data_IF_849243226962
#
_entry.id   IF_849243226962
#
_cell.length_a   1.000
_cell.length_b   1.000
_cell.length_c   1.000
_cell.angle_alpha   90.00
_cell.angle_beta   90.00
_cell.angle_gamma   90.00
#
_symmetry.space_group_name_H-M   'P 1'
#
loop_
_entity.id
_entity.type
_entity.pdbx_description
1 polymer ?
#
# COMPACT_ATOMS: atom_id res chain seq x y z
N UNK A 1 -10.90 -17.73 -38.39
CA UNK A 1 -10.15 -18.03 -37.31
C UNK A 1 -11.46 -18.97 -36.36
N UNK A 2 -11.47 -19.84 -35.79
CA UNK A 2 -12.29 -20.66 -34.79
C UNK A 2 -12.21 -19.70 -33.68
N UNK A 3 -13.29 -19.26 -32.62
CA UNK A 3 -12.84 -19.09 -31.21
C UNK A 3 -12.27 -20.48 -30.48
N UNK A 4 -12.49 -21.74 -30.79
CA UNK A 4 -11.72 -22.61 -30.46
C UNK A 4 -10.40 -22.41 -30.43
N UNK A 5 -9.56 -22.27 -31.93
CA UNK A 5 -8.12 -21.46 -32.00
C UNK A 5 -7.65 -20.60 -31.49
N UNK A 6 -8.56 -19.43 -30.73
CA UNK A 6 -7.76 -18.22 -30.03
C UNK A 6 -7.90 -18.72 -28.86
N UNK A 7 -8.75 -19.95 -28.09
CA UNK A 7 -8.55 -20.03 -27.01
C UNK A 7 -7.36 -20.98 -26.64
N UNK A 8 -7.31 -21.78 -27.72
CA UNK A 8 -5.78 -22.86 -27.52
C UNK A 8 -4.81 -22.02 -27.17
N UNK A 9 -4.53 -20.96 -28.27
CA UNK A 9 -3.62 -20.03 -28.53
C UNK A 9 -3.05 -19.47 -27.14
N UNK A 10 -4.48 -18.60 -26.36
CA UNK A 10 -4.24 -17.85 -25.67
C UNK A 10 -4.09 -19.10 -24.04
N UNK A 11 -4.29 -20.20 -24.13
CA UNK A 11 -4.17 -21.28 -23.20
C UNK A 11 -2.43 -21.56 -23.00
N UNK A 12 -1.54 -22.10 -24.05
CA UNK A 12 -0.41 -21.85 -24.60
C UNK A 12 0.95 -21.06 -24.14
N UNK A 13 0.04 -19.92 -24.67
CA UNK A 13 0.15 -18.52 -23.91
C UNK A 13 0.38 -18.26 -22.47
N UNK A 14 -0.52 -18.40 -21.79
CA UNK A 14 -0.47 -18.28 -19.98
C UNK A 14 0.58 -19.65 -19.84
N UNK A 15 0.67 -20.93 -20.25
CA UNK A 15 1.55 -21.73 -20.18
C UNK A 15 2.71 -21.99 -20.03
N UNK A 16 3.20 -20.60 -21.19
CA UNK A 16 4.73 -20.49 -21.64
C UNK A 16 5.26 -19.38 -20.56
N UNK A 17 4.17 -18.42 -20.44
CA UNK A 17 4.30 -17.54 -19.22
C UNK A 17 4.71 -18.18 -18.34
N UNK A 18 4.02 -19.35 -17.38
CA UNK A 18 3.82 -19.86 -16.51
C UNK A 18 5.47 -20.67 -16.00
N UNK A 19 5.83 -21.16 -17.33
CA UNK A 19 7.34 -21.91 -17.27
C UNK A 19 8.02 -20.89 -16.71
N UNK A 20 8.26 -19.73 -17.95
CA UNK A 20 9.26 -18.50 -17.89
C UNK A 20 9.49 -17.74 -16.20
N UNK A 21 8.23 -18.06 -15.48
CA UNK A 21 7.71 -17.37 -14.48
C UNK A 21 8.43 -18.61 -13.20
N UNK A 22 8.56 -19.76 -13.39
CA UNK A 22 8.87 -20.85 -12.76
C UNK A 22 10.14 -21.22 -12.89
N UNK A 23 11.01 -20.81 -14.07
CA UNK A 23 12.19 -20.48 -13.96
C UNK A 23 12.76 -19.36 -12.81
N UNK A 24 12.20 -18.28 -12.93
CA UNK A 24 12.72 -17.18 -12.37
C UNK A 24 13.22 -16.44 -13.52
N UNK A 25 13.12 -16.15 -14.73
CA UNK A 25 13.04 -15.49 -15.83
C UNK A 25 12.21 -14.44 -16.68
N UNK A 26 10.81 -14.36 -15.46
CA UNK A 26 9.55 -13.71 -16.63
C UNK A 26 10.39 -12.35 -16.10
N UNK A 27 10.15 -11.38 -16.57
CA UNK A 27 10.39 -9.95 -16.94
C UNK A 27 8.87 -9.09 -15.99
N UNK A 28 9.10 -8.34 -15.27
CA UNK A 28 7.90 -7.66 -14.59
C UNK A 28 8.62 -6.58 -13.75
N UNK A 29 7.86 -5.61 -13.68
CA UNK A 29 8.18 -4.07 -12.91
C UNK A 29 8.55 -4.67 -11.67
N UNK A 30 9.95 -4.06 -11.47
CA UNK A 30 10.31 -4.06 -10.30
C UNK A 30 9.95 -2.92 -9.02
N UNK A 31 9.99 -3.20 -7.96
CA UNK A 31 10.11 -1.96 -6.93
C UNK A 31 11.22 -1.36 -7.23
N UNK A 32 11.24 -0.19 -6.90
CA UNK A 32 12.41 0.73 -6.89
C UNK A 32 13.47 0.33 -5.33
N UNK A 33 15.01 0.48 -6.24
CA UNK A 33 16.13 -0.38 -5.80
C UNK A 33 16.05 -1.51 -6.44
N UNK A 34 15.43 -2.08 -7.18
CA UNK A 34 16.12 -3.32 -8.15
C UNK A 34 15.79 -2.93 -9.25
N UNK A 35 16.74 -3.63 -9.83
CA UNK A 35 16.92 -3.72 -11.67
C UNK A 35 17.13 -4.49 -12.47
N UNK A 36 16.49 -4.80 -13.45
CA UNK A 36 17.01 -5.84 -14.26
C UNK A 36 18.36 -5.90 -14.96
N UNK A 37 19.00 -5.92 -14.87
CA UNK A 37 20.17 -6.49 -16.01
C UNK A 37 20.36 -6.93 -17.31
N UNK A 38 21.48 -6.63 -18.25
CA UNK A 38 21.24 -6.75 -19.45
C UNK A 38 21.28 -8.24 -19.72
N UNK A 39 21.64 -9.58 -18.78
CA UNK A 39 21.69 -10.53 -18.72
C UNK A 39 20.48 -11.35 -18.10
N UNK A 40 19.30 -10.50 -17.95
CA UNK A 40 18.02 -10.87 -17.63
C UNK A 40 18.47 -11.41 -15.84
N UNK A 41 19.14 -11.36 -15.43
CA UNK A 41 19.24 -11.43 -13.46
C UNK A 41 18.19 -10.03 -12.67
N UNK A 42 18.24 -10.49 -11.85
CA UNK A 42 17.58 -8.91 -11.05
C UNK A 42 19.17 -8.85 -10.21
N UNK A 43 19.27 -7.51 -10.05
CA UNK A 43 20.35 -7.09 -8.88
C UNK A 43 19.71 -5.57 -8.32
N UNK A 44 20.61 -5.12 -7.27
CA UNK A 44 20.21 -4.25 -6.81
C UNK A 44 20.39 -3.00 -7.89
N UNK A 45 20.09 -2.32 -7.72
CA UNK A 45 19.91 -0.63 -8.19
C UNK A 45 21.65 0.16 -8.27
N UNK A 46 22.10 0.01 -9.03
CA UNK A 46 23.35 0.67 -8.81
C UNK A 46 23.61 2.21 -8.50
N UNK A 47 22.61 2.89 -8.27
CA UNK A 47 22.76 4.32 -6.72
C UNK A 47 23.06 3.63 -5.60
N UNK A 48 24.39 4.14 -5.52
CA UNK A 48 23.82 3.85 -3.68
C UNK A 48 23.17 4.40 -2.88
N UNK A 49 22.74 6.14 -3.08
CA UNK A 49 21.90 6.52 -2.30
C UNK A 49 20.86 5.87 -2.28
N UNK A 50 20.55 5.27 -3.61
CA UNK A 50 19.10 4.45 -3.41
C UNK A 50 19.19 2.99 -2.45
N UNK A 51 19.82 2.02 -2.52
CA UNK A 51 20.17 1.42 -1.50
C UNK A 51 20.60 1.77 -0.56
N UNK A 52 21.30 2.94 -0.13
CA UNK A 52 21.60 3.53 1.52
C UNK A 52 20.02 3.60 2.16
N UNK A 53 19.23 4.32 1.27
CA UNK A 53 17.92 4.56 1.78
C UNK A 53 17.21 3.35 1.64
N UNK A 54 17.24 2.41 1.21
CA UNK A 54 16.48 1.43 1.45
C UNK A 54 17.10 0.35 2.73
N UNK A 55 18.03 0.52 2.59
CA UNK A 55 19.10 -0.46 3.73
C UNK A 55 18.46 0.43 5.36
N UNK A 56 18.32 1.79 4.93
CA UNK A 56 18.08 2.91 6.73
C UNK A 56 16.19 2.32 6.97
N UNK A 57 15.66 1.78 6.02
CA UNK A 57 14.48 1.83 6.25
C UNK A 57 14.28 0.09 7.01
N UNK A 58 14.85 -0.91 6.21
CA UNK A 58 15.32 -1.60 6.97
C UNK A 58 16.20 -1.85 8.38
N UNK A 59 17.46 -1.08 8.81
CA UNK A 59 17.64 -0.61 9.65
C UNK A 59 17.08 -0.30 11.03
N UNK A 60 16.33 0.69 10.57
CA UNK A 60 15.30 1.01 11.07
C UNK A 60 14.01 0.34 12.07
N UNK A 61 13.74 -0.49 10.83
CA UNK A 61 12.57 -1.45 11.20
C UNK A 61 13.46 -2.45 12.14
N UNK A 62 14.52 -2.78 12.25
CA UNK A 62 15.12 -3.55 13.84
C UNK A 62 15.01 -3.14 14.69
N UNK A 63 15.48 -1.49 15.11
CA UNK A 63 15.61 -0.91 15.90
C UNK A 63 14.23 -0.85 16.59
N UNK A 64 13.11 -0.22 15.60
CA UNK A 64 11.90 0.13 16.49
C UNK A 64 10.49 -0.80 16.68
N UNK A 65 11.12 -2.18 15.46
CA UNK A 65 10.10 -3.22 15.55
C UNK A 65 8.57 -2.58 15.26
N UNK A 66 8.21 -1.30 14.66
CA UNK A 66 7.14 -0.95 14.54
C UNK A 66 7.03 -0.08 12.89
N UNK A 67 6.11 -0.37 11.96
CA UNK A 67 6.67 0.56 10.45
C UNK A 67 5.91 1.80 10.62
N UNK A 68 5.04 2.66 11.65
CA UNK A 68 4.56 3.47 12.16
C UNK A 68 5.68 4.34 12.55
N UNK A 69 6.48 3.61 13.49
CA UNK A 69 7.41 4.42 14.04
C UNK A 69 8.56 4.89 13.40
N UNK A 70 8.71 3.83 12.24
CA UNK A 70 9.59 3.98 11.35
C UNK A 70 9.11 5.18 10.71
N UNK A 71 7.92 5.31 10.24
CA UNK A 71 7.76 6.11 9.48
C UNK A 71 7.71 7.51 9.83
N UNK A 72 7.29 7.63 11.16
CA UNK A 72 7.52 9.04 12.17
C UNK A 72 9.05 9.42 12.06
N UNK A 73 10.12 8.78 12.14
CA UNK A 73 11.05 8.84 12.52
C UNK A 73 11.81 9.64 11.08
N UNK A 74 11.69 8.87 10.23
CA UNK A 74 12.02 9.14 8.63
C UNK A 74 10.97 11.03 8.53
N UNK A 75 9.94 11.11 9.32
CA UNK A 75 9.47 12.63 8.99
C UNK A 75 10.06 13.39 9.80
N UNK A 76 11.00 13.23 11.25
CA UNK A 76 11.01 14.15 11.89
C UNK A 76 12.60 14.16 11.27
N UNK A 77 13.17 13.38 11.00
CA UNK A 77 14.48 13.57 10.20
C UNK A 77 14.28 14.15 8.95
N UNK A 78 13.30 14.47 8.64
CA UNK A 78 12.75 15.09 6.59
C UNK A 78 13.92 14.25 5.78
N UNK A 79 14.07 12.48 5.96
CA UNK A 79 14.85 11.75 5.45
C UNK A 79 13.73 11.57 4.03
N UNK A 80 13.90 11.83 2.46
CA UNK A 80 12.82 11.15 1.24
C UNK A 80 13.77 9.66 1.32
N UNK A 81 12.37 9.02 0.75
CA UNK A 81 12.75 7.62 -0.05
C UNK A 81 12.34 8.11 -1.76
N UNK A 82 13.55 6.79 -2.29
CA UNK A 82 12.99 6.88 -3.64
C UNK A 82 11.85 6.15 -3.48
N UNK A 83 11.32 6.33 -4.73
CA UNK A 83 9.84 5.71 -5.56
C UNK A 83 10.29 5.49 -6.91
N UNK A 84 9.73 4.72 -7.69
CA UNK A 84 9.55 4.62 -9.00
C UNK A 84 8.29 5.54 -9.48
N UNK A 85 8.54 6.56 -10.67
CA UNK A 85 8.03 7.23 -11.62
C UNK A 85 8.33 6.75 -12.83
N UNK A 86 6.88 7.02 -13.28
CA UNK A 86 6.87 6.70 -14.61
C UNK A 86 6.30 8.12 -15.18
N UNK A 87 7.41 8.44 -16.48
CA UNK A 87 6.91 9.43 -17.29
C UNK A 87 6.67 9.07 -18.84
N UNK A 88 6.07 10.23 -19.75
CA UNK A 88 6.54 10.43 -21.17
C UNK A 88 8.09 9.90 -21.73
N UNK A 89 8.66 10.10 -21.08
CA UNK A 89 10.20 9.60 -21.66
C UNK A 89 11.02 8.43 -20.87
N UNK A 90 10.34 7.59 -19.79
CA UNK A 90 11.16 6.54 -19.28
C UNK A 90 10.64 6.92 -17.71
N UNK A 91 11.34 5.53 -16.84
CA UNK A 91 11.33 5.53 -15.27
C UNK A 91 12.28 6.31 -15.15
N UNK A 92 11.75 7.11 -14.08
CA UNK A 92 13.01 7.74 -13.31
C UNK A 92 12.61 6.94 -11.96
N UNK A 93 13.25 8.10 -10.85
CA UNK A 93 13.45 8.17 -9.21
C UNK A 93 13.02 9.43 -8.81
N UNK A 94 11.89 9.21 -8.09
CA UNK A 94 11.88 10.74 -7.46
C UNK A 94 12.04 10.68 -5.92
N UNK A 95 12.70 11.64 -5.46
CA UNK A 95 12.70 11.62 -4.23
C UNK A 95 11.73 12.21 -3.35
N UNK A 96 10.69 11.92 -2.52
CA UNK A 96 9.70 12.26 -1.63
C UNK A 96 9.68 11.23 -0.06
N UNK A 97 9.25 12.48 0.87
CA UNK A 97 8.67 11.77 2.19
C UNK A 97 7.82 10.79 2.32
N UNK A 98 8.55 9.69 2.99
CA UNK A 98 7.56 8.62 3.07
C UNK A 98 6.56 8.77 3.47
N UNK A 99 5.38 7.83 2.96
CA UNK A 99 3.97 7.64 3.53
C UNK A 99 3.97 6.01 4.29
N UNK A 100 3.28 6.00 5.00
CA UNK A 100 2.85 4.63 5.58
C UNK A 100 2.78 3.99 4.54
N UNK A 101 2.33 3.77 4.01
CA UNK A 101 2.11 2.72 2.74
C UNK A 101 3.51 2.40 1.72
N UNK A 102 4.30 3.15 1.67
CA UNK A 102 5.76 3.28 1.36
C UNK A 102 6.60 2.41 2.03
N UNK A 103 6.46 2.48 3.20
CA UNK A 103 7.22 1.93 4.29
C UNK A 103 6.96 0.11 4.36
N UNK A 104 5.32 0.48 4.73
CA UNK A 104 4.76 -1.20 4.39
C UNK A 104 5.33 -2.01 3.43
N UNK A 105 5.39 -1.03 2.00
CA UNK A 105 5.88 -2.05 0.74
C UNK A 105 6.99 -2.45 0.80
N UNK A 106 8.08 -1.25 1.23
CA UNK A 106 8.91 -1.96 1.60
C UNK A 106 9.23 -3.13 2.29
N UNK A 107 8.55 -3.32 3.35
CA UNK A 107 8.99 -4.34 4.42
C UNK A 107 8.25 -5.54 4.19
N UNK A 108 6.99 -5.32 3.17
CA UNK A 108 6.10 -6.90 2.97
C UNK A 108 6.57 -7.13 1.31
N UNK A 109 7.34 -6.51 0.74
CA UNK A 109 7.76 -7.27 -0.38
C UNK A 109 8.82 -8.05 -0.21
N UNK A 110 8.99 -9.29 -0.82
CA UNK A 110 10.13 -10.55 -0.73
C UNK A 110 10.84 -10.14 -1.63
N UNK A 111 10.59 -9.53 -2.61
CA UNK A 111 11.81 -8.95 -3.43
C UNK A 111 12.86 -8.40 -2.82
N UNK A 112 13.01 -7.32 -1.85
CA UNK A 112 14.06 -7.04 -1.27
C UNK A 112 14.78 -8.08 -0.13
N UNK A 113 13.89 -9.14 0.01
CA UNK A 113 14.75 -10.47 0.64
C UNK A 113 15.53 -11.43 -0.53
N UNK A 114 15.78 -11.21 -1.65
CA UNK A 114 15.93 -11.59 -2.34
C UNK A 114 15.35 -13.17 -3.42
N UNK A 115 13.86 -13.04 -3.04
CA UNK A 115 12.82 -13.66 -3.46
C UNK A 115 12.13 -13.00 -4.43
N UNK A 116 12.38 -14.20 -5.48
CA UNK A 116 11.56 -14.38 -6.64
C UNK A 116 10.17 -14.65 -6.50
N UNK A 117 8.92 -13.77 -6.91
CA UNK A 117 7.57 -14.21 -6.78
C UNK A 117 6.87 -13.86 -7.70
N UNK A 118 5.66 -14.86 -7.97
CA UNK A 118 4.88 -14.48 -9.31
C UNK A 118 3.64 -15.06 -9.13
N UNK A 119 2.14 -14.91 -9.67
CA UNK A 119 1.60 -14.96 -9.35
C UNK A 119 0.66 -14.43 -8.09
N UNK A 120 1.16 -13.48 -7.31
CA UNK A 120 0.29 -13.08 -6.38
C UNK A 120 -1.38 -12.56 -6.10
N UNK A 121 -1.69 -12.57 -7.44
CA UNK A 121 -3.06 -11.27 -7.77
C UNK A 121 -3.66 -12.79 -8.34
N UNK A 122 -5.07 -12.82 -8.00
CA UNK A 122 -6.16 -13.67 -8.73
C UNK A 122 -7.21 -13.10 -8.99
N UNK A 123 -8.16 -13.48 -10.12
CA UNK A 123 -8.71 -13.51 -10.58
C UNK A 123 -9.87 -13.65 -9.78
N UNK A 124 -11.29 -13.50 -9.41
CA UNK A 124 -12.36 -14.08 -8.93
C UNK A 124 -13.60 -13.72 -9.48
N UNK A 125 -14.08 -14.92 -10.12
CA UNK A 125 -15.43 -15.00 -10.81
C UNK A 125 -16.38 -15.58 -10.07
N UNK A 126 -17.04 -14.15 -9.70
CA UNK A 126 -18.85 -15.09 -8.71
C UNK A 126 -19.62 -14.86 -9.43
N UNK A 127 -21.12 -15.97 -9.40
CA UNK A 127 -21.95 -15.65 -10.17
C UNK A 127 -23.06 -14.85 -9.47
N UNK A 128 -22.93 -13.67 -9.86
CA UNK A 128 -24.34 -12.69 -9.01
C UNK A 128 -25.82 -12.40 -10.03
N UNK A 129 -26.60 -12.73 -9.86
CA UNK A 129 -28.26 -12.76 -10.28
C UNK A 129 -27.84 -13.91 -11.34
N UNK A 130 -27.53 -14.84 -11.57
CA UNK A 130 -27.31 -15.49 -12.92
C UNK A 130 -26.11 -15.29 -13.96
N UNK A 131 -25.42 -14.08 -13.39
CA UNK A 131 -24.41 -13.08 -14.51
C UNK A 131 -23.16 -13.89 -13.68
N UNK A 132 -22.18 -14.21 -14.35
CA UNK A 132 -20.74 -14.49 -14.23
C UNK A 132 -19.94 -12.84 -14.06
N UNK A 133 -19.61 -12.32 -12.50
CA UNK A 133 -19.10 -11.17 -12.51
C UNK A 133 -17.43 -11.49 -12.23
N UNK A 134 -16.71 -11.21 -12.68
CA UNK A 134 -15.18 -11.41 -12.91
C UNK A 134 -14.72 -9.97 -11.68
N UNK A 135 -14.21 -10.52 -10.78
CA UNK A 135 -13.41 -9.08 -10.20
C UNK A 135 -11.65 -9.45 -9.58
N UNK A 136 -11.16 -8.81 -10.39
CA UNK A 136 -9.30 -8.31 -10.46
C UNK A 136 -9.09 -8.25 -9.18
N UNK A 137 -7.42 -8.27 -8.63
CA UNK A 137 -7.04 -7.36 -8.21
C UNK A 137 -6.82 -8.07 -6.76
N UNK A 138 -7.11 -9.35 -6.66
CA UNK A 138 -7.11 -10.47 -5.43
C UNK A 138 -6.00 -10.99 -4.87
N UNK A 139 -5.69 -10.34 -3.49
CA UNK A 139 -4.39 -10.89 -3.35
C UNK A 139 -4.35 -12.75 -2.86
N UNK A 140 -3.23 -13.27 -2.95
CA UNK A 140 -3.66 -14.66 -2.97
C UNK A 140 -2.39 -14.53 -1.20
N UNK A 141 -2.92 -15.80 -0.35
CA UNK A 141 -1.58 -15.95 0.69
C UNK A 141 -0.60 -16.66 0.18
N UNK A 142 0.14 -16.52 0.73
CA UNK A 142 1.91 -16.81 0.77
C UNK A 142 1.81 -18.07 0.12
N UNK A 143 1.02 -19.21 0.29
CA UNK A 143 1.31 -20.62 0.22
C UNK A 143 0.33 -20.96 -1.48
N UNK A 144 0.01 -19.87 -1.68
CA UNK A 144 -1.03 -19.92 -3.03
C UNK A 144 -0.38 -18.75 -3.84
N UNK A 145 1.03 -18.77 -4.30
CA UNK A 145 1.50 -17.69 -5.12
C UNK A 145 2.01 -18.68 -6.02
N UNK A 146 1.87 -18.58 -7.30
CA UNK A 146 2.71 -19.70 -8.08
C UNK A 146 3.96 -20.18 -8.13
N UNK A 147 4.71 -18.89 -7.92
CA UNK A 147 6.06 -19.28 -7.67
C UNK A 147 6.71 -17.89 -6.72
N UNK A 148 7.63 -19.26 -5.98
CA UNK A 148 8.39 -18.16 -4.58
C UNK A 148 10.14 -19.08 -4.54
N UNK A 149 11.11 -18.81 -5.24
CA UNK A 149 12.05 -19.03 -5.69
C UNK A 149 13.08 -18.11 -4.68
N UNK A 150 13.10 -18.65 -3.21
CA UNK A 150 14.21 -17.84 -2.47
C UNK A 150 15.55 -17.82 -2.85
N UNK A 151 16.53 -16.76 -2.35
CA UNK A 151 18.05 -16.86 -3.09
C UNK A 151 17.85 -16.60 -4.33
N UNK A 152 16.95 -15.97 -4.88
CA UNK A 152 17.06 -16.11 -6.06
C UNK A 152 17.93 -14.96 -6.87
N UNK A 153 18.02 -13.65 -5.93
CA UNK A 153 19.00 -12.69 -6.37
C UNK A 153 19.14 -12.25 -5.18
N UNK A 154 20.37 -10.81 -5.03
CA UNK A 154 20.51 -10.26 -3.71
C UNK A 154 19.72 -9.74 -3.13
N UNK A 155 19.63 -10.03 -2.03
CA UNK A 155 18.38 -8.63 -1.71
C UNK A 155 18.69 -7.60 -0.45
N UNK A 156 18.13 -6.82 0.44
CA UNK A 156 18.73 -5.70 1.14
C UNK A 156 18.77 -6.29 2.43
N UNK A 157 17.82 -7.44 2.49
CA UNK A 157 17.59 -8.53 3.77
C UNK A 157 17.89 -9.57 3.22
N UNK A 158 18.15 -11.12 4.62
CA UNK A 158 17.95 -11.91 4.29
C UNK A 158 17.02 -12.48 4.08
N UNK A 159 16.07 -13.96 3.69
CA UNK A 159 15.12 -14.54 3.85
C UNK A 159 14.71 -14.44 4.72
N UNK A 160 15.57 -14.93 6.19
CA UNK A 160 14.92 -15.05 7.31
C UNK A 160 14.62 -14.11 8.08
N UNK A 161 15.24 -13.24 7.52
CA UNK A 161 15.16 -11.44 8.28
C UNK A 161 13.65 -11.14 8.19
N UNK A 162 13.46 -11.50 6.87
CA UNK A 162 12.03 -11.13 5.99
C UNK A 162 10.74 -11.92 6.60
N UNK A 163 11.01 -12.83 7.23
CA UNK A 163 9.90 -13.49 8.22
C UNK A 163 10.00 -13.08 9.23
N UNK A 164 11.01 -12.90 10.19
CA UNK A 164 10.97 -12.03 11.24
C UNK A 164 10.22 -11.09 11.36
N UNK A 165 10.29 -10.07 10.31
CA UNK A 165 10.04 -8.88 10.01
C UNK A 165 8.22 -9.35 9.76
N UNK A 166 7.85 -9.68 8.74
CA UNK A 166 6.30 -10.20 8.52
C UNK A 166 5.55 -10.51 10.22
N UNK A 167 6.57 -11.21 11.03
CA UNK A 167 5.83 -11.81 11.95
C UNK A 167 5.89 -10.59 13.19
N UNK A 168 6.60 -9.51 12.89
CA UNK A 168 6.37 -8.35 13.59
C UNK A 168 5.26 -7.51 13.12
N UNK A 169 5.41 -7.53 11.79
CA UNK A 169 4.02 -7.69 11.56
C UNK A 169 3.02 -7.70 11.90
N UNK A 170 2.75 -8.89 11.64
CA UNK A 170 1.18 -9.56 12.02
C UNK A 170 0.79 -9.18 13.59
N UNK A 171 1.38 -9.42 14.70
CA UNK A 171 1.67 -9.19 15.62
C UNK A 171 1.06 -7.70 15.85
N UNK A 172 1.73 -6.43 15.36
CA UNK A 172 1.55 -5.21 15.44
C UNK A 172 -0.32 -5.40 14.38
N UNK A 173 -0.75 -6.07 13.48
CA UNK A 173 -2.27 -5.58 13.56
C UNK A 173 -3.12 -6.46 13.80
N UNK A 174 -2.63 -7.37 14.85
CA UNK A 174 -3.81 -8.06 15.24
C UNK A 174 -3.98 -6.87 16.68
N UNK A 175 -2.95 -6.55 17.07
CA UNK A 175 -3.62 -5.21 18.27
C UNK A 175 -4.82 -4.20 17.57
N UNK A 176 -4.77 -4.09 16.50
CA UNK A 176 -5.41 -2.77 15.59
C UNK A 176 -6.78 -3.30 15.06
N UNK A 177 -7.07 -5.12 15.01
CA UNK A 177 -8.08 -5.72 14.29
C UNK A 177 -9.77 -5.37 15.21
N UNK A 178 -9.71 -4.93 16.78
CA UNK A 178 -10.50 -4.71 17.12
C UNK A 178 -11.57 -3.40 16.66
N UNK A 179 -11.26 -3.20 15.54
CA UNK A 179 -12.05 -2.25 14.65
C UNK A 179 -12.77 -3.22 13.49
N UNK A 180 -13.39 -4.23 13.65
CA UNK A 180 -14.17 -4.44 12.50
C UNK A 180 -15.34 -3.03 11.75
N UNK A 181 -15.47 -2.98 11.14
CA UNK A 181 -16.31 -1.91 9.95
C UNK A 181 -17.37 -2.07 10.63
N UNK A 182 -17.59 -1.11 12.22
CA UNK A 182 -19.20 -1.16 12.41
C UNK A 182 -19.92 -0.84 11.54
N UNK A 183 -21.10 -1.68 11.50
CA UNK A 183 -22.12 -1.29 10.97
C UNK A 183 -22.84 0.05 11.04
N UNK A 184 -23.28 0.29 9.71
CA UNK A 184 -23.47 2.05 9.91
C UNK A 184 -24.48 1.82 10.84
N UNK A 185 -24.14 2.43 12.33
CA UNK A 185 -25.09 2.97 13.12
C UNK A 185 -25.36 4.49 12.76
N UNK A 186 -26.76 4.39 11.78
CA UNK A 186 -27.82 5.77 11.64
C UNK A 186 -27.39 6.47 12.57
N UNK A 187 -26.21 7.64 12.86
CA UNK A 187 -26.17 8.47 13.68
C UNK A 187 -26.04 9.86 12.68
N UNK A 188 -26.46 10.81 13.18
CA UNK A 188 -26.89 12.11 13.36
C UNK A 188 -25.63 13.04 11.62
N UNK A 189 -24.66 12.30 11.49
CA UNK A 189 -23.51 12.60 11.04
C UNK A 189 -23.77 12.33 9.69
N UNK A 190 -24.48 13.23 8.78
CA UNK A 190 -24.97 13.29 7.53
C UNK A 190 -24.21 13.10 6.10
N UNK A 191 -22.68 13.93 6.73
CA UNK A 191 -21.60 13.85 5.40
C UNK A 191 -20.54 12.96 5.76
N UNK A 192 -21.17 11.85 6.64
CA UNK A 192 -20.02 10.64 6.56
C UNK A 192 -20.22 10.05 5.21
N UNK A 193 -18.84 9.92 4.92
CA UNK A 193 -18.30 9.47 3.32
C UNK A 193 -18.14 9.89 2.18
N UNK A 194 -18.17 11.28 2.05
CA UNK A 194 -18.71 12.65 1.59
C UNK A 194 -17.91 13.54 1.72
N UNK A 195 -17.19 13.90 3.50
CA UNK A 195 -15.84 15.22 3.25
C UNK A 195 -14.80 14.54 3.02
N UNK A 196 -13.96 15.39 2.59
CA UNK A 196 -12.58 15.37 2.49
C UNK A 196 -11.47 16.23 2.96
N UNK A 197 -10.42 16.23 3.79
CA UNK A 197 -9.92 16.96 4.21
C UNK A 197 -8.76 17.86 3.13
N UNK A 198 -9.23 19.25 3.25
CA UNK A 198 -8.14 19.95 2.50
C UNK A 198 -6.79 19.87 2.04
N UNK A 199 -6.39 19.82 3.57
CA UNK A 199 -4.96 19.27 3.64
C UNK A 199 -4.21 18.00 2.67
N UNK A 200 -4.90 16.87 2.88
CA UNK A 200 -4.05 15.79 2.63
C UNK A 200 -5.16 15.01 1.72
N UNK A 201 -6.27 15.83 1.13
CA UNK A 201 -7.64 14.70 0.55
C UNK A 201 -8.22 13.57 0.91
N UNK A 202 -7.70 12.95 2.29
CA UNK A 202 -8.23 12.02 2.68
C UNK A 202 -9.48 11.80 3.01
N UNK A 203 -10.47 11.04 3.11
CA UNK A 203 -11.77 10.92 3.83
C UNK A 203 -12.01 11.34 5.19
N UNK A 204 -12.91 12.14 5.72
CA UNK A 204 -13.12 12.77 7.31
C UNK A 204 -13.71 11.43 7.87
N UNK A 205 -13.51 11.46 9.14
CA UNK A 205 -13.79 10.21 9.94
C UNK A 205 -15.00 11.27 10.73
N UNK A 206 -15.96 10.12 11.50
CA UNK A 206 -17.04 10.75 12.07
C UNK A 206 -16.60 10.34 13.50
N UNK A 207 -16.43 11.01 14.98
CA UNK A 207 -16.57 10.53 15.79
C UNK A 207 -17.75 10.91 16.72
N UNK A 208 -18.86 10.46 17.51
CA UNK A 208 -19.08 10.76 18.29
C UNK A 208 -18.69 11.00 19.86
N UNK A 209 -18.80 11.97 20.37
CA UNK A 209 -18.41 12.79 22.07
C UNK A 209 -19.54 12.96 22.84
N UNK A 210 -19.18 13.56 23.79
CA UNK A 210 -20.10 14.33 24.75
C UNK A 210 -20.90 13.10 26.07
N UNK A 211 -21.29 13.44 26.78
CA UNK A 211 -22.49 12.56 27.56
C UNK A 211 -23.45 12.04 26.67
N UNK A 212 -23.77 10.66 26.93
CA UNK A 212 -24.60 9.89 25.47
C UNK A 212 -24.21 9.92 24.10
N UNK A 213 -23.10 10.29 23.61
CA UNK A 213 -23.15 10.49 22.37
C UNK A 213 -23.31 11.29 21.02
N UNK A 214 -23.66 11.70 21.79
CA UNK A 214 -25.20 12.93 20.58
C UNK A 214 -24.29 14.17 20.03
N UNK A 215 -23.08 14.32 19.94
CA UNK A 215 -22.23 15.48 19.53
C UNK A 215 -21.16 14.75 18.73
N UNK A 216 -21.64 14.70 17.11
CA UNK A 216 -20.56 14.24 16.01
C UNK A 216 -19.92 15.30 15.55
N UNK A 217 -18.51 15.03 15.41
CA UNK A 217 -17.67 15.65 14.98
C UNK A 217 -16.63 14.61 14.19
N UNK A 218 -16.34 15.70 12.81
CA UNK A 218 -15.53 15.52 11.27
C UNK A 218 -14.06 15.64 11.66
N UNK A 219 -13.10 15.01 11.92
CA UNK A 219 -11.76 14.61 11.96
C UNK A 219 -11.15 14.47 10.70
N UNK A 220 -9.40 14.53 10.58
CA UNK A 220 -8.78 14.03 10.00
C UNK A 220 -8.06 13.17 10.19
N UNK A 221 -8.63 11.20 10.03
CA UNK A 221 -7.24 10.82 10.77
C UNK A 221 -6.32 10.27 9.15
N UNK A 222 -6.50 11.10 8.10
CA UNK A 222 -5.92 10.26 7.31
C UNK A 222 -4.13 10.64 7.35
N UNK A 223 -4.04 12.10 7.59
CA UNK A 223 -2.97 12.91 7.60
C UNK A 223 -1.65 12.56 8.62
N UNK A 224 -2.64 11.71 9.96
CA UNK A 224 -1.72 11.08 10.76
C UNK A 224 -1.29 9.64 10.48
N UNK A 225 -2.48 8.88 10.00
CA UNK A 225 -2.22 7.61 9.93
C UNK A 225 -1.32 7.36 8.25
N UNK A 226 -1.23 8.43 7.38
CA UNK A 226 -0.46 8.45 6.24
C UNK A 226 0.95 9.00 6.39
N UNK A 227 0.30 9.89 7.05
CA UNK A 227 1.56 11.02 7.01
C UNK A 227 2.75 11.53 8.44
N UNK A 228 2.01 10.32 9.21
CA UNK A 228 2.88 10.66 10.82
C UNK A 228 2.13 12.37 11.22
N UNK A 229 1.52 12.96 10.63
CA UNK A 229 1.28 14.47 11.55
C UNK A 229 -0.08 14.67 12.34
N UNK A 230 -0.03 15.08 13.58
CA UNK A 230 -1.01 14.66 14.53
C UNK A 230 -2.09 15.34 13.61
N UNK A 231 -3.48 14.41 14.05
CA UNK A 231 -4.60 14.90 14.15
C UNK A 231 -5.09 16.18 13.92
N UNK A 232 -5.57 16.62 12.28
CA UNK A 232 -6.15 17.85 12.38
C UNK A 232 -7.27 17.85 12.68
N UNK A 233 -8.03 18.81 13.65
CA UNK A 233 -9.26 19.34 13.52
C UNK A 233 -9.48 20.08 12.16
N UNK A 234 -10.53 19.62 11.79
CA UNK A 234 -10.72 20.93 10.46
C UNK A 234 -10.97 22.34 11.39
N UNK A 235 -10.25 23.34 12.25
CA UNK A 235 -10.54 24.08 12.59
C UNK A 235 -11.49 25.59 11.37
N UNK A 236 -10.85 24.92 10.18
CA UNK A 236 -11.51 26.24 9.07
C UNK A 236 -13.16 25.46 8.27
N UNK A 237 -13.54 24.44 9.34
CA UNK A 237 -14.82 24.83 8.68
C UNK A 237 -15.88 25.23 9.93
N UNK A 238 -15.40 25.56 10.83
CA UNK A 238 -15.99 26.75 11.54
C UNK A 238 -15.91 28.08 11.16
N UNK A 239 -15.06 28.40 10.40
CA UNK A 239 -15.51 30.03 9.34
C UNK A 239 -16.43 29.31 8.54
N UNK A 240 -16.12 28.93 7.43
CA UNK A 240 -17.77 28.36 6.54
C UNK A 240 -19.18 28.17 7.09
N UNK A 241 -19.18 27.49 7.89
CA UNK A 241 -20.68 27.31 8.85
C UNK A 241 -20.68 28.35 9.76
N UNK A 242 -19.93 29.13 10.45
CA UNK A 242 -20.13 30.37 10.51
C UNK A 242 -20.50 31.60 9.70
N UNK A 243 -19.89 31.77 8.53
CA UNK A 243 -20.21 32.36 7.13
C UNK A 243 -21.47 32.10 6.89
N UNK A 244 -22.04 30.83 6.67
CA UNK A 244 -23.56 30.70 6.13
C UNK A 244 -24.34 30.44 7.53
N UNK A 245 -23.84 30.29 8.80
CA UNK A 245 -24.82 31.16 9.96
C UNK A 245 -25.19 32.70 10.03
N UNK A 246 -24.41 33.27 9.98
CA UNK A 246 -24.56 34.91 9.63
C UNK A 246 -25.42 35.45 8.80
N UNK A 247 -24.93 34.85 7.51
CA UNK A 247 -25.91 34.92 6.08
C UNK A 247 -27.70 34.67 6.36
N UNK A 248 -27.85 33.63 7.46
CA UNK A 248 -29.44 32.76 7.82
C UNK A 248 -29.66 33.61 8.75
N UNK A 249 -29.43 34.71 9.49
CA UNK A 249 -29.73 35.47 10.63
C UNK A 249 -30.29 36.93 10.15
N UNK A 250 -30.16 37.35 9.18
CA UNK A 250 -30.57 38.48 8.46
C UNK A 250 -31.52 38.16 7.29
N UNK A 251 -32.81 37.09 7.33
CA UNK A 251 -33.75 36.93 6.72
C UNK A 251 -35.14 37.02 7.76
#
# INVERSE_FOLDING_TARGET
MSEFELSLLKQRSIEALRQKARRGELKYKLPVGLCWTRHDKIELEPDRRVQEAIHLVFKKFIELRSARQVLLWFREENITLPKNYQDDFGEKILWRLPIYKNILNFLQNPLYAGAYVFGKIEARIKIVEGRARKTDGHKKPKDQWLVLIKEHHPGYISWERFEENQKILLESTHMRNGENPKSGRGGKALLSGILRCGHCSCMLHVVYSGKGGHVCRYYCRGANINHGRPDAFPLEVFVLIWQLALKFRKL
#
